data_IF_582047867765
#
_entry.id   IF_582047867765
#
_cell.length_a   1.000
_cell.length_b   1.000
_cell.length_c   1.000
_cell.angle_alpha   90.00
_cell.angle_beta   90.00
_cell.angle_gamma   90.00
#
_symmetry.space_group_name_H-M   'P 1'
#
loop_
_entity.id
_entity.type
_entity.pdbx_description
1 polymer ?
#
# COMPACT_ATOMS: atom_id res chain seq x y z
N UNK A 1 22.30 -1.52 15.51
CA UNK A 1 22.68 0.26 15.35
C UNK A 1 21.57 1.06 15.98
N UNK A 2 21.56 1.64 17.63
CA UNK A 2 21.32 2.53 18.34
C UNK A 2 21.88 3.86 17.29
N UNK A 3 21.91 3.90 16.12
CA UNK A 3 23.36 4.79 15.78
C UNK A 3 22.54 5.55 14.41
N UNK A 4 22.18 6.87 14.71
CA UNK A 4 21.64 7.82 13.20
C UNK A 4 23.21 8.52 12.83
N UNK A 5 23.27 8.02 11.53
CA UNK A 5 23.92 8.76 10.40
C UNK A 5 23.28 10.02 9.74
N UNK A 6 23.73 11.34 9.99
CA UNK A 6 23.19 12.29 8.94
C UNK A 6 24.16 12.80 7.65
N UNK A 7 23.90 14.02 7.57
CA UNK A 7 24.47 14.65 6.80
C UNK A 7 24.65 15.77 7.21
N UNK A 8 25.67 16.71 7.62
CA UNK A 8 26.02 17.75 7.80
C UNK A 8 25.46 18.89 6.52
N UNK A 9 25.37 20.30 6.35
CA UNK A 9 25.40 21.12 5.71
C UNK A 9 26.69 20.71 4.65
N UNK A 10 27.50 20.45 4.69
CA UNK A 10 28.68 20.05 3.84
C UNK A 10 28.76 18.76 2.83
N UNK A 11 27.86 17.63 3.49
CA UNK A 11 27.44 16.46 3.04
C UNK A 11 28.65 15.33 3.72
N UNK A 12 29.08 15.81 4.89
CA UNK A 12 29.82 14.42 5.82
C UNK A 12 28.95 13.97 6.34
N UNK A 13 29.63 12.77 6.81
CA UNK A 13 28.84 11.81 7.74
C UNK A 13 28.80 12.55 8.79
N UNK A 14 27.58 12.85 10.04
CA UNK A 14 27.57 12.73 11.07
C UNK A 14 26.92 12.03 11.73
N UNK A 15 27.44 11.20 13.05
CA UNK A 15 26.93 10.76 14.20
C UNK A 15 26.53 11.33 15.08
N UNK A 16 25.09 10.13 15.12
CA UNK A 16 25.12 11.13 16.46
C UNK A 16 24.36 9.78 17.49
N UNK A 17 25.31 10.22 18.99
CA UNK A 17 25.57 9.98 20.05
C UNK A 17 26.61 9.77 20.54
N UNK A 18 27.09 9.05 21.33
CA UNK A 18 28.43 8.52 21.73
C UNK A 18 29.17 7.33 21.28
N UNK A 19 29.67 7.19 20.02
CA UNK A 19 29.68 6.22 19.56
C UNK A 19 31.41 5.77 19.75
N UNK A 20 32.13 4.53 20.17
CA UNK A 20 33.06 4.03 19.87
C UNK A 20 33.78 4.48 18.93
N UNK A 21 35.26 4.42 18.40
CA UNK A 21 35.95 4.34 17.45
C UNK A 21 35.52 2.94 16.74
N UNK A 22 35.05 1.21 17.32
CA UNK A 22 35.03 0.26 16.94
C UNK A 22 33.45 0.30 15.95
N UNK A 23 32.50 0.85 17.00
CA UNK A 23 31.11 1.37 16.41
C UNK A 23 31.30 2.36 15.35
N UNK A 24 31.75 3.14 14.93
CA UNK A 24 31.99 4.42 13.95
C UNK A 24 32.79 3.28 12.59
N UNK A 25 33.81 2.47 13.04
CA UNK A 25 34.18 1.67 11.79
C UNK A 25 33.33 0.67 11.37
N UNK A 26 32.60 -0.01 12.29
CA UNK A 26 31.76 -0.78 11.49
C UNK A 26 30.61 -0.45 10.75
N UNK A 27 30.15 1.29 11.22
CA UNK A 27 28.96 1.46 10.70
C UNK A 27 29.96 2.17 8.91
N UNK A 28 31.06 2.32 8.80
CA UNK A 28 31.11 3.00 7.89
C UNK A 28 31.40 1.78 6.62
N UNK A 29 31.87 0.73 7.73
CA UNK A 29 31.57 -0.36 6.45
C UNK A 29 30.53 -0.65 5.86
N UNK A 30 29.66 -0.58 6.61
CA UNK A 30 28.23 -1.37 6.12
C UNK A 30 27.63 -0.20 5.23
N UNK A 31 28.30 0.85 5.79
CA UNK A 31 27.18 2.20 4.50
C UNK A 31 28.04 2.06 3.19
N UNK A 32 29.60 1.71 3.42
CA UNK A 32 30.24 1.61 1.91
C UNK A 32 30.02 0.46 1.15
N UNK A 33 29.76 -0.78 2.04
CA UNK A 33 29.32 -1.95 1.30
C UNK A 33 27.89 -1.98 0.38
N UNK A 34 26.83 -0.76 1.51
CA UNK A 34 25.73 -0.62 1.01
C UNK A 34 25.86 0.27 -0.23
N UNK A 35 26.57 1.41 -0.54
CA UNK A 35 26.81 2.04 -1.49
C UNK A 35 27.17 1.56 -3.01
N UNK A 36 27.80 0.35 -2.88
CA UNK A 36 28.27 -0.79 -3.52
C UNK A 36 26.73 -1.53 -4.25
N UNK A 37 26.83 -2.32 -3.06
CA UNK A 37 25.55 -3.16 -3.55
C UNK A 37 23.94 -2.82 -4.14
N UNK A 38 23.47 -1.78 -3.87
CA UNK A 38 22.45 -1.32 -3.42
C UNK A 38 21.97 -1.00 -4.84
N UNK A 39 22.68 0.15 -5.49
CA UNK A 39 22.71 0.41 -6.92
C UNK A 39 22.75 -1.06 -7.78
N UNK A 40 23.13 -2.21 -7.73
CA UNK A 40 23.64 -3.15 -8.64
C UNK A 40 22.57 -4.15 -8.40
N UNK A 41 22.00 -3.89 -6.99
CA UNK A 41 20.83 -5.05 -6.39
C UNK A 41 19.71 -4.37 -7.69
N UNK A 42 19.16 -2.95 -7.16
CA UNK A 42 18.21 -2.15 -8.20
C UNK A 42 18.24 -2.00 -9.51
N UNK A 43 19.61 -1.98 -9.80
CA UNK A 43 19.93 -2.28 -11.47
C UNK A 43 19.01 -3.65 -11.92
N UNK A 44 19.59 -5.01 -11.69
CA UNK A 44 19.18 -5.89 -12.11
C UNK A 44 18.32 -6.35 -11.41
N UNK A 45 17.21 -6.04 -10.27
CA UNK A 45 15.90 -6.27 -10.36
C UNK A 45 15.38 -5.16 -11.45
N UNK A 46 15.74 -4.30 -11.76
CA UNK A 46 14.84 -3.56 -12.92
C UNK A 46 15.06 -4.03 -14.08
N UNK A 47 16.05 -4.82 -14.50
CA UNK A 47 16.23 -5.71 -15.86
C UNK A 47 15.45 -6.54 -15.90
N UNK A 48 15.14 -7.53 -14.91
CA UNK A 48 14.53 -8.68 -14.84
C UNK A 48 13.23 -8.51 -14.49
N UNK A 49 12.40 -7.58 -13.63
CA UNK A 49 11.00 -7.21 -13.58
C UNK A 49 10.14 -5.99 -14.11
N UNK A 50 11.38 -4.97 -14.50
CA UNK A 50 11.06 -4.17 -14.43
C UNK A 50 10.59 -3.04 -13.36
N UNK A 51 9.27 -2.11 -13.13
CA UNK A 51 9.17 -1.16 -12.62
C UNK A 51 7.59 -1.77 -11.96
N UNK A 52 8.05 -3.41 -12.11
CA UNK A 52 6.47 -3.93 -11.55
C UNK A 52 6.32 -4.15 -10.14
N UNK A 53 5.49 -4.82 -9.63
CA UNK A 53 5.39 -5.60 -7.79
C UNK A 53 6.73 -6.17 -7.50
N UNK A 54 6.47 -7.16 -8.74
CA UNK A 54 8.10 -8.23 -8.45
C UNK A 54 9.34 -7.62 -8.09
N UNK A 55 9.41 -6.58 -8.33
CA UNK A 55 10.58 -5.47 -8.27
C UNK A 55 10.75 -4.72 -6.64
N UNK A 56 9.07 -5.03 -6.32
CA UNK A 56 9.60 -4.70 -4.58
C UNK A 56 9.50 -5.61 -4.03
N UNK A 57 8.51 -6.64 -4.29
CA UNK A 57 8.81 -7.95 -3.48
C UNK A 57 9.99 -8.50 -3.48
N UNK A 58 10.88 -8.36 -4.52
CA UNK A 58 12.49 -9.11 -4.57
C UNK A 58 13.02 -8.76 -4.23
N UNK A 59 13.52 -7.25 -4.07
CA UNK A 59 13.62 -5.86 -3.36
C UNK A 59 13.89 -6.28 -1.70
N UNK A 60 12.56 -6.30 -1.51
CA UNK A 60 12.12 -6.82 -0.08
C UNK A 60 13.01 -7.95 0.56
N UNK A 61 13.21 -8.99 -0.40
CA UNK A 61 13.23 -10.41 0.30
C UNK A 61 15.03 -10.05 0.09
N UNK A 62 15.75 -9.21 -0.68
CA UNK A 62 17.36 -9.18 -0.65
C UNK A 62 17.35 -7.94 1.09
N UNK A 63 16.37 -7.34 1.02
CA UNK A 63 16.48 -6.10 2.29
C UNK A 63 16.52 -7.41 3.23
N UNK A 64 15.49 -8.18 3.68
CA UNK A 64 15.79 -8.85 4.60
C UNK A 64 16.59 -9.83 5.09
N UNK A 65 17.45 -10.09 3.92
CA UNK A 65 19.10 -10.78 3.88
C UNK A 65 19.93 -10.12 4.65
N UNK A 66 19.41 -8.63 3.85
CA UNK A 66 20.13 -7.69 4.62
C UNK A 66 20.78 -7.63 6.03
N UNK A 67 19.46 -7.13 6.70
CA UNK A 67 18.96 -7.09 8.09
C UNK A 67 19.59 -8.54 8.93
N UNK A 68 19.77 -9.79 8.12
CA UNK A 68 20.57 -10.79 9.02
C UNK A 68 21.69 -10.72 8.78
N UNK A 69 22.56 -10.31 7.55
CA UNK A 69 24.02 -10.12 7.54
C UNK A 69 24.50 -9.06 8.26
N UNK A 70 23.79 -7.87 8.61
CA UNK A 70 24.38 -7.15 9.73
C UNK A 70 23.89 -6.74 10.65
N UNK A 71 22.84 -7.80 11.23
CA UNK A 71 22.43 -8.05 12.54
C UNK A 71 21.47 -6.79 12.94
N UNK A 72 20.69 -6.26 12.17
CA UNK A 72 19.83 -5.29 12.33
C UNK A 72 18.72 -5.81 13.29
N UNK A 73 18.29 -4.86 14.56
CA UNK A 73 17.38 -5.47 15.13
C UNK A 73 16.09 -4.55 14.49
N UNK A 74 14.14 -5.07 15.03
CA UNK A 74 13.84 -4.47 14.61
C UNK A 74 13.20 -2.74 15.08
N UNK A 75 13.74 -2.58 15.95
CA UNK A 75 13.94 -1.06 16.60
C UNK A 75 15.00 -0.25 15.66
N UNK A 76 15.38 -0.92 14.54
CA UNK A 76 16.81 -0.21 14.12
C UNK A 76 16.39 -0.22 12.43
N UNK A 77 15.53 -1.13 12.22
CA UNK A 77 14.98 -1.12 10.45
C UNK A 77 14.38 0.47 9.79
N UNK A 78 13.65 1.09 10.57
CA UNK A 78 13.23 2.40 9.70
C UNK A 78 14.54 3.31 9.65
N UNK A 79 15.63 3.30 10.59
CA UNK A 79 16.92 3.95 9.92
C UNK A 79 17.74 3.46 9.64
N UNK A 80 18.03 2.10 9.43
CA UNK A 80 18.72 1.14 8.00
C UNK A 80 17.86 1.76 6.68
N UNK A 81 16.75 1.91 6.83
CA UNK A 81 15.85 2.22 5.24
C UNK A 81 16.54 3.53 4.92
N UNK A 82 16.36 4.45 5.70
CA UNK A 82 16.56 5.79 5.57
C UNK A 82 18.36 5.58 5.32
N UNK A 83 18.88 5.18 5.93
CA UNK A 83 20.45 5.41 5.14
C UNK A 83 20.85 4.63 4.09
N UNK A 84 19.71 3.36 3.81
CA UNK A 84 19.84 3.10 2.28
C UNK A 84 19.57 4.49 1.47
N UNK A 85 18.28 4.88 1.51
CA UNK A 85 17.47 5.90 0.55
C UNK A 85 18.39 7.05 0.57
N UNK A 86 19.63 7.44 1.80
CA UNK A 86 20.09 8.55 1.73
C UNK A 86 21.87 8.41 0.74
N UNK A 87 22.24 7.26 1.17
CA UNK A 87 23.65 7.23 0.63
C UNK A 87 23.52 5.94 -0.38
N UNK A 88 23.03 5.35 -0.60
CA UNK A 88 23.14 4.09 -1.28
C UNK A 88 22.61 3.78 -2.49
N UNK A 89 20.94 4.41 -2.78
CA UNK A 89 20.15 4.47 -4.01
C UNK A 89 21.04 5.53 -4.81
N UNK A 90 20.54 5.15 -5.87
CA UNK A 90 20.49 6.54 -7.17
C UNK A 90 19.08 6.55 -7.80
N UNK A 91 18.30 5.94 -7.13
CA UNK A 91 17.10 6.35 -8.10
C UNK A 91 16.27 7.78 -7.24
N UNK A 92 16.13 8.63 -7.65
CA UNK A 92 15.48 9.85 -7.11
C UNK A 92 13.95 9.32 -7.07
N UNK A 93 13.45 9.11 -5.49
CA UNK A 93 12.04 8.94 -5.52
C UNK A 93 11.53 9.64 -4.67
N UNK A 94 10.20 10.29 -5.87
CA UNK A 94 9.51 11.36 -5.79
C UNK A 94 8.42 11.40 -4.33
N UNK A 95 8.30 10.26 -3.87
CA UNK A 95 7.42 10.65 -2.90
C UNK A 95 7.76 10.83 -1.39
N UNK A 96 7.24 11.52 -0.59
CA UNK A 96 7.68 12.17 0.86
C UNK A 96 7.12 10.96 1.71
N UNK A 97 7.96 10.10 2.02
CA UNK A 97 8.01 9.18 3.47
C UNK A 97 8.02 9.56 4.56
N UNK A 98 7.59 10.98 5.07
CA UNK A 98 7.24 11.46 6.23
C UNK A 98 9.09 11.53 7.30
N UNK A 99 9.09 12.56 7.83
CA UNK A 99 10.76 12.01 8.80
C UNK A 99 9.75 10.79 10.14
N UNK A 100 9.08 11.11 10.35
CA UNK A 100 8.32 10.21 11.59
C UNK A 100 7.66 9.01 10.87
N UNK A 101 7.00 8.82 9.81
CA UNK A 101 5.77 8.04 9.66
C UNK A 101 6.65 6.12 9.02
N UNK A 102 6.92 5.67 10.12
CA UNK A 102 7.14 4.61 9.68
C UNK A 102 6.63 3.70 9.10
N UNK A 103 5.47 3.60 8.52
CA UNK A 103 4.70 3.09 7.86
C UNK A 103 4.98 3.21 6.15
N UNK A 104 5.58 4.46 5.68
CA UNK A 104 6.01 5.06 4.48
C UNK A 104 6.96 5.05 4.22
N UNK A 105 7.71 4.32 4.75
CA UNK A 105 9.40 3.60 4.05
C UNK A 105 9.27 2.50 3.06
N UNK A 106 10.02 3.48 2.04
CA UNK A 106 9.81 2.41 0.66
C UNK A 106 10.68 1.23 0.91
N UNK A 107 11.71 1.46 1.39
CA UNK A 107 12.40 0.08 1.51
C UNK A 107 11.80 -0.83 2.59
N UNK A 108 11.07 -0.18 3.88
CA UNK A 108 10.25 -1.03 4.53
C UNK A 108 9.16 -1.30 3.92
N UNK A 109 8.42 -0.84 3.47
CA UNK A 109 7.05 -1.50 2.20
C UNK A 109 7.67 -2.23 1.46
N UNK A 110 9.28 -2.41 0.68
CA UNK A 110 9.24 -3.40 0.61
C UNK A 110 9.64 -4.59 0.71
N UNK A 111 10.18 -4.74 2.09
CA UNK A 111 10.43 -5.48 3.15
C UNK A 111 9.13 -6.14 3.66
N UNK A 112 8.01 -5.68 3.72
CA UNK A 112 7.01 -5.91 4.75
C UNK A 112 6.36 -6.78 3.35
N UNK A 113 6.08 -6.27 1.96
CA UNK A 113 5.67 -7.10 1.02
C UNK A 113 6.20 -8.49 0.68
N UNK A 114 7.60 -8.43 1.10
CA UNK A 114 8.25 -9.64 0.87
C UNK A 114 8.12 -11.06 1.94
N UNK A 115 7.20 -10.60 2.88
CA UNK A 115 6.63 -11.54 4.13
C UNK A 115 5.53 -12.40 3.41
N UNK A 116 5.28 -11.63 2.78
CA UNK A 116 3.69 -12.50 2.17
C UNK A 116 4.33 -13.66 0.76
N UNK A 117 3.07 -14.48 0.46
CA UNK A 117 3.51 -15.21 -0.68
C UNK A 117 3.21 -14.86 -1.75
N UNK A 118 4.49 -15.07 -2.73
CA UNK A 118 4.70 -13.86 -4.25
C UNK A 118 3.16 -14.32 -4.59
N UNK A 119 2.14 -15.19 -4.47
CA UNK A 119 1.06 -15.15 -5.37
C UNK A 119 0.02 -14.30 -4.91
N UNK A 120 0.07 -13.96 -3.57
CA UNK A 120 -0.57 -12.65 -2.95
C UNK A 120 -0.33 -11.61 -3.34
N UNK A 121 0.63 -11.59 -3.62
CA UNK A 121 1.56 -10.33 -4.23
C UNK A 121 1.02 -9.66 -5.56
N UNK A 122 0.72 -10.72 -6.32
CA UNK A 122 0.76 -10.48 -7.93
C UNK A 122 -0.85 -10.21 -8.19
N UNK A 123 -1.85 -10.49 -6.84
CA UNK A 123 -2.95 -9.63 -7.44
C UNK A 123 -2.96 -8.55 -7.05
N UNK A 124 -2.09 -7.48 -6.74
CA UNK A 124 -2.65 -6.30 -6.79
C UNK A 124 -0.95 -5.61 -7.14
N UNK A 125 -1.40 -4.40 -7.80
CA UNK A 125 -0.19 -3.46 -8.17
C UNK A 125 0.15 -2.83 -7.27
N UNK A 126 1.50 -2.58 -7.54
CA UNK A 126 2.41 -2.07 -6.16
C UNK A 126 1.64 -0.43 -5.60
N UNK A 127 0.83 -0.02 -6.27
CA UNK A 127 0.33 1.69 -5.81
C UNK A 127 -1.16 0.98 -5.04
N UNK A 128 -1.54 -0.12 -5.18
CA UNK A 128 -2.82 -0.96 -3.92
C UNK A 128 -1.86 -1.37 -3.25
N UNK A 129 -1.07 -2.16 -3.14
CA UNK A 129 -0.12 -2.85 -2.02
C UNK A 129 -0.22 -1.30 -1.01
N UNK A 130 0.73 0.05 -1.73
CA UNK A 130 1.27 1.14 -1.41
C UNK A 130 -0.33 1.12 -0.25
N UNK A 131 -1.64 1.63 -0.90
CA UNK A 131 -2.31 2.18 -0.30
C UNK A 131 -3.26 0.87 1.16
N UNK A 132 -3.10 -0.32 1.12
CA UNK A 132 -3.16 -0.95 1.90
C UNK A 132 -1.93 -0.83 3.62
N UNK A 133 -0.25 -1.04 3.08
CA UNK A 133 0.73 -1.01 3.86
C UNK A 133 0.75 0.24 4.49
N UNK A 134 0.02 1.18 4.15
CA UNK A 134 -0.07 3.18 4.53
C UNK A 134 -1.06 2.96 5.57
N UNK A 135 -2.05 2.02 5.74
CA UNK A 135 -3.01 2.16 6.79
C UNK A 135 -3.06 0.95 8.10
N UNK A 136 -2.61 1.78 8.76
CA UNK A 136 -2.28 0.51 10.10
C UNK A 136 -3.65 -0.16 10.63
N UNK A 137 -4.57 0.03 10.12
CA UNK A 137 -6.04 -0.49 10.68
C UNK A 137 -5.84 -2.18 9.70
N UNK A 138 -6.08 -1.32 8.55
CA UNK A 138 -5.85 -2.64 7.06
C UNK A 138 -4.96 -3.85 7.24
N UNK A 139 -3.57 -3.51 7.64
CA UNK A 139 -2.36 -4.12 8.13
C UNK A 139 -2.12 -4.73 9.11
N UNK A 140 -3.07 -4.55 9.88
CA UNK A 140 -3.07 -5.27 11.60
C UNK A 140 -4.28 -6.56 11.34
N UNK A 141 -5.30 -6.47 10.17
CA UNK A 141 -6.11 -7.49 10.30
C UNK A 141 -6.13 -8.33 9.05
N UNK A 142 -5.04 -9.46 9.53
CA UNK A 142 -4.40 -10.15 8.56
C UNK A 142 -5.50 -11.13 7.46
N UNK A 143 -6.92 -11.15 7.41
CA UNK A 143 -7.80 -11.41 7.23
C UNK A 143 -8.13 -10.76 5.67
N UNK A 144 -7.74 -9.09 5.75
CA UNK A 144 -7.96 -8.92 4.27
C UNK A 144 -6.95 -9.17 2.84
N UNK A 145 -5.50 -9.58 3.91
CA UNK A 145 -4.70 -10.76 3.13
C UNK A 145 -4.84 -11.50 2.57
N UNK A 146 -5.59 -13.04 2.83
CA UNK A 146 -6.03 -13.90 3.48
C UNK A 146 -7.53 -13.74 1.91
N UNK A 147 -8.47 -12.54 2.35
CA UNK A 147 -9.38 -12.57 1.53
C UNK A 147 -8.95 -11.97 -0.42
N UNK A 148 -7.52 -11.53 -0.25
CA UNK A 148 -6.94 -11.42 -1.24
C UNK A 148 -6.06 -12.67 -1.77
N UNK A 149 -5.76 -13.65 -1.26
CA UNK A 149 -5.12 -14.93 -1.85
C UNK A 149 -6.23 -15.66 -2.49
N UNK A 150 -7.70 -15.22 -1.79
CA UNK A 150 -8.29 -16.63 -2.44
C UNK A 150 -9.19 -15.77 -3.80
N UNK A 151 -8.87 -14.34 -4.58
CA UNK A 151 -8.88 -13.67 -5.70
C UNK A 151 -8.28 -14.84 -6.27
N UNK A 152 -9.26 -15.33 -7.60
CA UNK A 152 -8.46 -15.57 -8.74
C UNK A 152 -8.03 -15.08 -9.80
N UNK A 153 -8.59 -14.24 -9.66
CA UNK A 153 -8.20 -12.64 -10.59
C UNK A 153 -7.60 -11.31 -9.73
N UNK A 154 -6.56 -10.82 -10.85
CA UNK A 154 -6.21 -10.06 -10.30
C UNK A 154 -7.05 -8.82 -10.02
N UNK A 155 -6.82 -8.17 -9.27
CA UNK A 155 -7.99 -6.51 -8.84
C UNK A 155 -7.40 -5.29 -9.64
N UNK A 156 -8.50 -4.78 -10.37
CA UNK A 156 -8.31 -4.01 -11.05
C UNK A 156 -8.33 -2.51 -10.33
N UNK A 157 -7.11 -1.72 -10.74
CA UNK A 157 -6.46 -1.01 -9.98
C UNK A 157 -7.82 -0.01 -9.20
N UNK A 158 -8.69 0.64 -10.84
CA UNK A 158 -9.98 1.58 -10.50
C UNK A 158 -10.99 0.84 -9.47
N UNK A 159 -11.21 -0.68 -9.37
CA UNK A 159 -12.20 -1.12 -8.58
C UNK A 159 -11.43 -0.87 -7.02
N UNK A 160 -10.14 -1.66 -7.30
CA UNK A 160 -9.28 -1.22 -5.73
C UNK A 160 -9.86 0.26 -5.08
N UNK A 161 -9.42 1.11 -5.86
CA UNK A 161 -9.24 2.88 -5.43
C UNK A 161 -11.08 3.30 -4.95
N UNK A 162 -11.81 2.47 -5.05
CA UNK A 162 -13.00 2.69 -4.96
C UNK A 162 -13.56 1.70 -3.86
N UNK A 163 -13.25 0.16 -4.33
CA UNK A 163 -12.91 -0.79 -2.88
C UNK A 163 -12.70 -0.14 -1.68
N UNK A 164 -11.81 0.68 -1.52
CA UNK A 164 -10.91 1.35 -0.24
C UNK A 164 -11.93 1.81 0.32
N UNK A 165 -12.04 2.97 -0.63
CA UNK A 165 -13.35 4.07 -0.26
C UNK A 165 -14.64 3.31 0.46
N UNK A 166 -15.05 2.52 -0.29
CA UNK A 166 -16.19 1.68 0.72
C UNK A 166 -15.77 1.04 1.73
N UNK A 167 -15.08 0.37 1.81
CA UNK A 167 -14.50 0.04 3.23
C UNK A 167 -13.66 0.39 4.04
N UNK A 168 -13.21 2.30 3.73
CA UNK A 168 -13.27 2.93 5.02
C UNK A 168 -14.55 3.23 5.07
N UNK A 169 -15.34 4.03 4.53
CA UNK A 169 -16.64 4.39 4.68
C UNK A 169 -17.26 3.18 5.64
N UNK A 170 -17.94 2.01 5.23
CA UNK A 170 -18.32 0.85 5.82
C UNK A 170 -17.85 0.63 7.05
N UNK A 171 -16.57 0.39 7.09
CA UNK A 171 -15.70 0.06 8.01
C UNK A 171 -15.28 1.08 9.52
N UNK A 172 -16.23 2.74 8.97
CA UNK A 172 -15.79 3.52 10.02
C UNK A 172 -16.69 3.03 11.15
N UNK A 173 -15.90 3.85 12.47
CA UNK A 173 -16.15 3.45 13.23
C UNK A 173 -16.93 1.86 14.30
N UNK A 174 -16.63 1.10 13.12
CA UNK A 174 -17.06 -0.98 13.53
C UNK A 174 -15.49 -1.48 13.42
N UNK A 175 -15.69 -2.09 15.30
CA UNK A 175 -14.88 -3.21 15.39
C UNK A 175 -15.01 -4.35 14.64
N UNK A 176 -13.96 -4.72 13.97
CA UNK A 176 -13.92 -6.02 12.89
C UNK A 176 -14.27 -6.85 13.56
N UNK A 177 -13.29 -7.01 15.23
CA UNK A 177 -13.61 -8.39 15.77
C UNK A 177 -14.59 -9.54 15.75
N UNK A 178 -15.85 -8.64 16.12
CA UNK A 178 -17.10 -9.20 15.90
C UNK A 178 -17.75 -9.74 14.54
N UNK A 179 -16.97 -10.09 13.66
CA UNK A 179 -16.93 -10.62 12.19
C UNK A 179 -16.14 -11.61 12.21
N UNK A 180 -17.05 -12.95 12.28
CA UNK A 180 -16.41 -13.92 11.27
C UNK A 180 -15.38 -13.93 10.23
N UNK A 181 -14.53 -14.68 10.03
CA UNK A 181 -13.69 -14.55 8.57
C UNK A 181 -15.08 -14.47 7.75
N UNK A 182 -15.69 -15.47 7.68
CA UNK A 182 -16.81 -15.52 5.99
C UNK A 182 -17.53 -14.26 6.19
N UNK A 183 -18.58 -13.92 6.80
CA UNK A 183 -18.76 -12.30 7.09
C UNK A 183 -18.22 -11.39 6.65
N UNK A 184 -16.87 -11.17 6.76
CA UNK A 184 -15.82 -10.64 6.67
C UNK A 184 -15.40 -10.10 5.23
N UNK A 185 -14.93 -11.34 4.70
CA UNK A 185 -15.27 -11.58 3.48
C UNK A 185 -16.56 -11.51 2.50
N UNK A 186 -17.00 -12.11 3.07
CA UNK A 186 -18.64 -11.52 2.24
C UNK A 186 -18.70 -9.93 1.94
N UNK A 187 -18.53 -9.15 3.52
CA UNK A 187 -18.22 -7.93 3.39
C UNK A 187 -17.47 -7.01 2.28
N UNK A 188 -16.02 -7.85 2.66
CA UNK A 188 -15.25 -7.47 1.32
C UNK A 188 -16.04 -7.44 -0.46
N UNK A 189 -16.55 -9.00 -0.65
CA UNK A 189 -17.06 -8.98 -1.64
C UNK A 189 -18.29 -8.16 -2.41
N UNK A 190 -18.82 -7.91 -1.44
CA UNK A 190 -19.91 -6.92 -1.18
C UNK A 190 -19.20 -5.53 -1.83
N UNK A 191 -18.43 -5.37 -0.92
CA UNK A 191 -17.66 -3.82 -1.53
C UNK A 191 -17.08 -3.60 -2.54
N UNK A 192 -16.44 -4.69 -3.13
CA UNK A 192 -15.72 -4.83 -4.56
C UNK A 192 -16.52 -4.89 -5.91
N UNK A 193 -17.69 -6.08 -5.49
CA UNK A 193 -19.18 -5.73 -6.46
C UNK A 193 -19.55 -4.54 -6.61
N UNK A 194 -19.90 -3.73 -5.53
CA UNK A 194 -20.42 -2.26 -5.71
C UNK A 194 -19.47 -1.33 -6.38
N UNK A 195 -17.91 -1.79 -6.12
CA UNK A 195 -17.16 -0.57 -6.71
C UNK A 195 -16.86 -1.20 -8.51
N UNK A 196 -16.95 -2.34 -9.15
CA UNK A 196 -17.18 -3.01 -10.22
C UNK A 196 -18.48 -2.11 -11.01
N UNK A 197 -19.42 -2.73 -10.10
CA UNK A 197 -20.87 -1.79 -10.88
C UNK A 197 -20.68 -0.66 -11.03
N UNK A 198 -19.93 0.47 -9.42
CA UNK A 198 -19.97 2.28 -10.04
C UNK A 198 -18.78 2.31 -11.36
N UNK A 199 -18.01 1.50 -11.60
CA UNK A 199 -17.10 2.06 -12.45
C UNK A 199 -17.71 1.31 -13.91
N UNK A 200 -18.09 0.33 -14.47
CA UNK A 200 -18.93 0.21 -15.63
C UNK A 200 -20.03 1.14 -15.80
N UNK A 201 -21.19 1.36 -14.82
CA UNK A 201 -22.15 2.42 -14.97
C UNK A 201 -21.52 3.57 -15.07
N UNK A 202 -20.50 4.14 -14.52
CA UNK A 202 -19.81 5.56 -14.56
C UNK A 202 -19.19 5.63 -15.91
N UNK A 203 -18.71 4.74 -16.90
CA UNK A 203 -18.12 4.31 -17.36
C UNK A 203 -19.32 4.87 -18.81
N UNK A 204 -20.51 4.17 -18.66
CA UNK A 204 -21.52 4.20 -19.52
C UNK A 204 -22.22 5.51 -19.65
N UNK A 205 -22.55 5.73 -18.36
CA UNK A 205 -22.86 7.52 -18.00
C UNK A 205 -22.35 8.45 -18.95
N UNK A 206 -20.40 8.25 -18.75
CA UNK A 206 -19.77 8.81 -19.28
C UNK A 206 -19.92 9.09 -21.13
N UNK A 207 -19.83 8.08 -21.64
CA UNK A 207 -20.49 7.94 -22.92
C UNK A 207 -21.69 8.46 -23.36
N UNK A 208 -22.65 7.88 -22.90
CA UNK A 208 -23.69 8.31 -22.89
C UNK A 208 -24.07 10.14 -22.86
N UNK A 209 -23.58 10.54 -21.96
CA UNK A 209 -23.62 12.30 -21.34
C UNK A 209 -22.05 12.61 -21.30
N UNK A 210 -21.85 12.80 -22.70
CA UNK A 210 -20.30 13.16 -22.64
C UNK A 210 -20.14 14.43 -21.82
N UNK A 211 -20.85 15.49 -22.12
CA UNK A 211 -20.93 17.47 -21.45
C UNK A 211 -20.65 17.11 -20.31
N UNK A 212 -21.76 16.09 -19.64
CA UNK A 212 -22.51 16.45 -17.80
C UNK A 212 -21.64 16.67 -17.32
N UNK A 213 -21.25 17.93 -16.28
CA UNK A 213 -20.78 18.60 -15.06
C UNK A 213 -20.78 17.74 -14.59
N UNK A 214 -21.76 16.35 -14.24
CA UNK A 214 -21.27 15.19 -13.67
C UNK A 214 -19.91 14.66 -13.59
N UNK A 215 -19.28 14.32 -14.50
CA UNK A 215 -18.28 14.02 -14.96
C UNK A 215 -17.19 14.37 -14.37
N UNK A 216 -16.90 15.74 -14.08
CA UNK A 216 -16.01 17.04 -13.39
C UNK A 216 -15.63 16.37 -12.16
N UNK A 217 -17.16 15.97 -11.70
CA UNK A 217 -17.27 15.76 -10.23
C UNK A 217 -17.05 14.53 -10.01
N UNK A 218 -16.22 13.27 -10.39
CA UNK A 218 -16.35 11.73 -10.43
C UNK A 218 -16.35 11.80 -8.73
N UNK A 219 -15.63 12.02 -8.12
CA UNK A 219 -15.08 11.80 -6.58
C UNK A 219 -16.06 12.04 -5.88
N UNK A 220 -16.97 13.17 -5.71
CA UNK A 220 -18.28 13.80 -5.60
C UNK A 220 -18.91 12.89 -5.57
N UNK A 221 -19.16 12.19 -6.65
CA UNK A 221 -20.65 11.27 -7.11
C UNK A 221 -20.20 9.92 -6.63
N UNK A 222 -19.18 9.25 -7.06
CA UNK A 222 -18.40 8.24 -6.69
C UNK A 222 -19.07 7.90 -4.76
N UNK A 223 -18.57 9.37 -3.72
CA UNK A 223 -18.88 8.97 -2.59
C UNK A 223 -20.06 9.25 -2.37
N UNK A 224 -20.97 10.09 -2.83
CA UNK A 224 -22.72 9.89 -2.85
C UNK A 224 -23.49 8.67 -3.30
N UNK A 225 -23.24 7.82 -4.16
CA UNK A 225 -23.27 6.55 -4.48
C UNK A 225 -22.79 5.23 -3.83
N UNK A 226 -21.98 5.77 -3.26
CA UNK A 226 -21.35 4.61 -1.92
C UNK A 226 -22.13 4.85 -0.73
N UNK A 227 -22.45 6.01 -0.29
CA UNK A 227 -22.79 6.44 0.66
C UNK A 227 -24.41 6.09 0.87
N UNK A 228 -25.13 6.18 -0.75
CA UNK A 228 -26.76 5.66 -1.03
C UNK A 228 -26.85 4.42 -0.79
N UNK A 229 -25.70 3.35 -1.44
CA UNK A 229 -25.87 2.11 -1.47
C UNK A 229 -26.04 1.80 0.07
N UNK A 230 -25.32 2.48 1.00
CA UNK A 230 -25.24 1.82 2.58
C UNK A 230 -26.75 2.13 3.52
N UNK A 231 -26.84 3.46 2.80
CA UNK A 231 -28.63 3.84 3.34
C UNK A 231 -29.85 2.91 2.91
N UNK A 232 -29.62 2.60 1.73
CA UNK A 232 -30.34 1.22 0.71
C UNK A 232 -30.28 0.30 1.53
N UNK A 233 -29.02 -0.17 1.84
CA UNK A 233 -28.99 -1.70 2.65
C UNK A 233 -30.17 -1.72 4.02
N UNK A 234 -29.50 -0.75 4.50
CA UNK A 234 -30.41 -0.74 5.92
C UNK A 234 -31.45 0.22 5.81
N UNK A 235 -31.84 0.43 5.35
CA UNK A 235 -33.38 0.61 4.81
C UNK A 235 -34.43 -0.50 4.65
N UNK A 236 -33.72 -0.94 3.25
CA UNK A 236 -34.37 -2.39 2.88
C UNK A 236 -34.37 -3.59 3.48
N UNK A 237 -32.91 -3.79 4.90
CA UNK A 237 -32.93 -4.31 5.32
C UNK A 237 -31.76 -5.77 4.72
N UNK A 238 -31.42 -5.75 3.55
CA UNK A 238 -30.85 -6.15 2.34
C UNK A 238 -29.51 -6.54 2.30
N UNK A 239 -28.76 -7.57 1.39
CA UNK A 239 -27.45 -7.24 1.59
C UNK A 239 -27.17 -6.57 0.31
N UNK A 240 -25.99 -6.19 0.02
CA UNK A 240 -25.55 -5.11 -0.96
C UNK A 240 -25.41 -6.10 -2.09
N UNK A 241 -26.37 -5.92 -3.60
CA UNK A 241 -26.75 -6.38 -4.61
C UNK A 241 -26.73 -5.41 -5.78
N UNK A 242 -27.06 -6.39 -6.82
CA UNK A 242 -27.18 -5.05 -8.74
C UNK A 242 -28.18 -4.48 -8.09
N UNK A 243 -29.43 -4.84 -7.46
CA UNK A 243 -30.90 -3.62 -7.17
C UNK A 243 -30.57 -2.49 -6.26
N UNK A 244 -29.50 -2.86 -5.47
CA UNK A 244 -29.26 -1.55 -4.67
C UNK A 244 -28.30 -0.50 -5.51
N UNK A 245 -27.28 -1.50 -6.04
CA UNK A 245 -26.27 -0.51 -6.92
C UNK A 245 -26.52 0.22 -8.06
N UNK A 246 -27.89 -0.35 -8.77
CA UNK A 246 -28.71 0.36 -9.73
C UNK A 246 -29.64 1.68 -9.23
N UNK A 247 -30.28 1.41 -8.19
CA UNK A 247 -30.64 2.39 -7.91
C UNK A 247 -29.75 3.27 -6.88
N UNK A 248 -29.29 3.56 -5.87
CA UNK A 248 -28.13 4.03 -5.56
C UNK A 248 -27.41 5.03 -6.59
N UNK A 249 -26.97 4.41 -7.76
CA UNK A 249 -26.47 4.96 -9.29
C UNK A 249 -27.25 5.86 -9.48
N UNK A 250 -28.51 5.76 -9.99
CA UNK A 250 -29.82 6.56 -10.45
C UNK A 250 -29.90 7.77 -9.49
N UNK A 251 -30.14 7.11 -7.97
CA UNK A 251 -29.75 8.60 -7.13
C UNK A 251 -28.65 9.61 -7.00
N UNK A 252 -27.48 8.65 -7.56
CA UNK A 252 -26.05 8.97 -7.32
C UNK A 252 -26.01 10.08 -8.80
N UNK A 253 -27.12 10.11 -9.68
CA UNK A 253 -26.50 10.64 -10.89
C UNK A 253 -27.37 11.60 -11.47
N UNK A 254 -28.75 11.81 -10.40
CA UNK A 254 -29.65 12.77 -10.20
C UNK A 254 -28.78 13.92 -9.50
#
# INVERSE_FOLDING_TARGET
MKHVVSLDKDGHIVYKGLLTAKEIATIDEIIEALKQEIPQIESNLEEAYGKSVLYKYNLGKILGELLTKYNISVSERRKFWDEIKKFATEENRRRDEGKDAETRSFYGQCYRLSQFDQEVVEKLSWRQWQDILDRVRNREDERIFEWIRNKKEKIREDDWREFEKGLHLYLKNKDTSVFTDDELFEIYESLLSMSRYWRIAFDKFKKDFPNSAKIKSKGRRSKKYQSTCFQLKRELHKTLDDDIFEKAFELAMK
#
